data_IF_501958083810
#
_entry.id   IF_501958083810
#
_cell.length_a   1.000
_cell.length_b   1.000
_cell.length_c   1.000
_cell.angle_alpha   90.00
_cell.angle_beta   90.00
_cell.angle_gamma   90.00
#
_symmetry.space_group_name_H-M   'P 1'
#
loop_
_entity.id
_entity.type
_entity.pdbx_description
1 polymer ?
#
# COMPACT_ATOMS: atom_id res chain seq x y z
N UNK A 1 2.45 26.33 -15.00
CA UNK A 1 2.80 25.93 -13.92
C UNK A 1 2.00 26.34 -12.57
N UNK A 2 1.67 25.04 -12.33
CA UNK A 2 0.98 25.12 -10.58
C UNK A 2 1.68 24.65 -10.01
N UNK A 3 1.60 25.54 -8.81
CA UNK A 3 2.69 25.88 -7.45
C UNK A 3 1.95 24.76 -6.02
N UNK A 4 2.12 23.14 -5.94
CA UNK A 4 1.92 22.40 -5.49
C UNK A 4 1.74 22.85 -3.55
N UNK A 5 0.84 23.40 -3.16
CA UNK A 5 0.85 23.97 -1.38
C UNK A 5 1.13 23.28 -0.67
N UNK A 6 2.36 23.30 -0.40
CA UNK A 6 2.56 22.13 0.71
C UNK A 6 1.69 22.03 2.06
N UNK A 7 1.09 20.47 2.08
CA UNK A 7 0.33 20.15 3.17
C UNK A 7 0.52 20.38 4.75
N UNK A 8 0.91 21.44 5.15
CA UNK A 8 1.02 21.50 6.55
C UNK A 8 0.04 22.03 7.36
N UNK A 9 0.25 21.48 8.76
CA UNK A 9 -0.82 20.99 9.33
C UNK A 9 -1.78 23.00 9.71
N UNK A 10 -1.15 23.96 9.50
CA UNK A 10 -1.36 25.60 9.48
C UNK A 10 -2.01 25.19 8.20
N UNK A 11 -2.12 24.98 7.06
CA UNK A 11 -2.57 25.16 5.96
C UNK A 11 -3.82 23.90 6.32
N UNK A 12 -3.91 22.94 7.11
CA UNK A 12 -5.09 22.46 7.11
C UNK A 12 -6.16 22.64 7.99
N UNK A 13 -5.28 23.32 9.36
CA UNK A 13 -6.44 24.30 10.24
C UNK A 13 -7.20 25.57 9.60
N UNK A 14 -6.90 26.37 8.78
CA UNK A 14 -7.21 27.68 7.79
C UNK A 14 -8.05 26.95 6.68
N UNK A 15 -7.94 25.75 6.05
CA UNK A 15 -8.81 24.89 4.98
C UNK A 15 -10.19 25.04 5.55
N UNK A 16 -10.23 23.85 6.97
CA UNK A 16 -10.97 23.81 8.23
C UNK A 16 -11.98 24.52 8.15
N UNK A 17 -11.74 26.02 8.66
CA UNK A 17 -12.35 27.11 8.93
C UNK A 17 -12.76 27.87 7.96
N UNK A 18 -12.50 27.79 7.16
CA UNK A 18 -12.84 28.52 5.37
C UNK A 18 -13.67 27.77 5.07
N UNK A 19 -14.20 26.63 5.57
CA UNK A 19 -15.73 25.93 4.82
C UNK A 19 -16.66 25.77 6.52
N UNK A 20 -17.37 26.77 6.49
CA UNK A 20 -18.64 26.60 6.82
C UNK A 20 -19.52 25.94 6.23
N UNK A 21 -20.07 24.95 6.49
CA UNK A 21 -20.81 24.21 5.50
C UNK A 21 -22.41 25.18 5.67
N UNK A 22 -22.15 25.75 3.88
CA UNK A 22 -23.76 26.01 3.86
C UNK A 22 -24.43 24.25 3.61
N UNK A 23 -25.22 24.38 4.60
CA UNK A 23 -26.59 23.01 4.77
C UNK A 23 -27.33 23.12 3.23
N UNK A 24 -27.40 22.11 2.67
CA UNK A 24 -28.33 21.85 1.76
C UNK A 24 -29.32 21.88 2.41
N UNK A 25 -30.14 22.80 2.59
CA UNK A 25 -31.66 22.91 2.22
C UNK A 25 -32.65 22.37 1.68
N UNK A 26 -33.23 21.42 1.79
CA UNK A 26 -34.07 20.62 0.98
C UNK A 26 -35.18 21.75 0.73
N UNK A 27 -35.88 21.86 -0.87
CA UNK A 27 -36.74 22.65 -0.98
C UNK A 27 -37.94 22.30 0.43
N UNK A 28 -38.44 22.91 1.00
CA UNK A 28 -39.91 23.28 1.15
C UNK A 28 -40.22 24.64 1.61
N UNK A 29 -41.48 25.16 1.79
CA UNK A 29 -41.43 26.72 0.81
C UNK A 29 -42.03 26.98 2.12
N UNK A 30 -41.41 28.03 3.41
CA UNK A 30 -41.65 28.85 3.94
C UNK A 30 -41.33 30.27 3.98
N UNK A 31 -42.64 31.36 3.41
CA UNK A 31 -41.74 32.34 4.01
C UNK A 31 -40.43 33.13 4.74
N UNK A 32 -39.89 34.20 4.21
CA UNK A 32 -39.21 35.08 4.33
C UNK A 32 -39.48 36.06 5.40
N UNK A 33 -39.48 35.99 6.69
CA UNK A 33 -39.02 36.39 7.94
C UNK A 33 -37.83 36.51 8.07
N UNK A 34 -37.42 38.18 9.28
CA UNK A 34 -36.45 37.89 9.64
C UNK A 34 -36.27 37.38 10.92
N UNK A 35 -35.80 36.20 11.03
CA UNK A 35 -36.19 35.74 12.49
C UNK A 35 -35.14 36.33 12.94
N UNK A 36 -35.22 37.81 14.10
CA UNK A 36 -34.52 38.27 15.17
C UNK A 36 -34.18 37.15 16.20
N UNK A 37 -33.35 36.37 16.12
CA UNK A 37 -32.91 35.20 17.09
C UNK A 37 -31.96 36.10 18.56
N UNK A 38 -32.80 35.89 19.31
CA UNK A 38 -32.16 36.43 20.70
C UNK A 38 -30.67 35.86 20.59
N UNK A 39 -29.64 36.28 21.11
CA UNK A 39 -28.47 36.00 21.30
C UNK A 39 -28.01 35.38 23.06
N UNK A 40 -28.34 34.17 22.53
CA UNK A 40 -28.33 32.67 23.47
C UNK A 40 -26.96 33.21 24.19
N UNK A 41 -27.57 33.51 25.77
CA UNK A 41 -26.33 33.81 26.19
C UNK A 41 -25.55 33.22 27.07
N UNK A 42 -25.65 31.83 26.84
CA UNK A 42 -24.37 31.04 26.35
C UNK A 42 -23.85 30.22 25.39
N UNK A 43 -24.08 31.04 24.45
CA UNK A 43 -23.74 31.37 22.95
C UNK A 43 -21.88 31.62 23.39
N UNK A 44 -21.04 32.25 23.87
CA UNK A 44 -20.17 32.09 24.35
C UNK A 44 -19.16 31.24 25.73
N UNK A 45 -19.98 30.49 26.29
CA UNK A 45 -19.70 29.19 27.19
C UNK A 45 -20.04 28.52 26.69
N UNK A 46 -18.39 27.66 26.69
CA UNK A 46 -17.94 26.87 25.94
C UNK A 46 -17.96 26.00 26.65
N UNK A 47 -18.88 25.04 27.14
CA UNK A 47 -19.53 24.33 28.38
C UNK A 47 -19.06 22.34 27.48
N UNK A 48 -18.18 21.84 28.04
CA UNK A 48 -17.35 20.13 27.81
C UNK A 48 -18.85 19.54 27.76
N UNK A 49 -19.27 19.19 26.42
CA UNK A 49 -20.24 17.80 26.23
C UNK A 49 -20.43 16.77 26.97
N UNK A 50 -18.79 16.51 26.95
CA UNK A 50 -18.73 15.45 27.68
C UNK A 50 -17.41 15.19 28.68
N UNK A 51 -17.64 14.38 30.11
CA UNK A 51 -16.65 14.71 30.96
C UNK A 51 -15.26 13.46 30.02
N UNK A 52 -14.33 13.94 31.21
CA UNK A 52 -12.68 12.73 30.42
C UNK A 52 -13.11 11.54 30.68
N UNK A 53 -13.99 11.21 31.84
CA UNK A 53 -14.41 10.17 32.02
C UNK A 53 -15.20 9.16 30.60
N UNK A 54 -16.12 9.67 30.65
CA UNK A 54 -17.35 9.36 28.96
C UNK A 54 -16.50 9.70 27.73
N UNK A 55 -15.15 10.11 28.00
CA UNK A 55 -14.79 10.38 26.66
C UNK A 55 -13.98 9.31 26.43
N UNK A 56 -13.25 8.83 27.94
CA UNK A 56 -12.57 7.70 27.72
C UNK A 56 -13.28 6.15 27.32
N UNK A 57 -14.74 6.23 27.92
CA UNK A 57 -15.58 5.35 27.82
C UNK A 57 -16.02 5.02 25.88
N UNK A 58 -16.45 6.46 25.98
CA UNK A 58 -16.79 6.17 24.36
C UNK A 58 -15.69 5.65 23.23
N UNK A 59 -14.19 5.88 23.83
CA UNK A 59 -13.05 5.56 22.90
C UNK A 59 -13.19 3.90 23.29
N UNK A 60 -13.31 3.33 24.39
CA UNK A 60 -13.30 1.76 24.68
C UNK A 60 -14.18 1.13 23.94
N UNK A 61 -15.44 1.71 24.25
CA UNK A 61 -17.07 1.37 23.40
C UNK A 61 -16.56 0.99 22.01
N UNK A 62 -16.08 2.47 21.17
CA UNK A 62 -15.86 2.35 19.78
C UNK A 62 -14.96 1.82 19.63
N UNK A 63 -13.82 1.31 20.06
CA UNK A 63 -12.50 0.14 19.87
C UNK A 63 -13.39 -1.30 19.95
N UNK A 64 -14.39 -1.98 20.92
CA UNK A 64 -15.10 -2.90 21.11
C UNK A 64 -16.04 -3.09 19.89
N UNK A 65 -16.59 -2.08 19.70
CA UNK A 65 -17.98 -2.30 18.64
C UNK A 65 -16.67 -2.45 16.74
N UNK A 66 -15.64 -1.53 16.63
CA UNK A 66 -14.96 -2.04 15.75
C UNK A 66 -14.08 -3.53 15.97
N UNK A 67 -14.02 -4.20 16.94
CA UNK A 67 -13.23 -5.73 16.87
C UNK A 67 -14.38 -6.41 16.74
N UNK A 68 -15.92 -6.02 17.56
CA UNK A 68 -17.06 -6.86 17.29
C UNK A 68 -17.39 -7.08 15.49
N UNK A 69 -17.91 -5.77 15.25
CA UNK A 69 -18.07 -5.89 13.68
C UNK A 69 -17.20 -6.35 12.85
N UNK A 70 -16.19 -6.75 13.26
CA UNK A 70 -15.02 -7.32 12.27
C UNK A 70 -14.89 -8.96 12.51
N UNK A 71 -15.65 -9.47 13.07
CA UNK A 71 -15.51 -11.05 13.34
C UNK A 71 -16.72 -11.80 12.42
N UNK A 72 -17.86 -10.80 12.27
CA UNK A 72 -19.15 -10.98 11.90
C UNK A 72 -19.34 -10.66 10.33
N UNK A 73 -18.69 -9.72 9.53
CA UNK A 73 -18.51 -9.76 7.97
C UNK A 73 -17.55 -10.42 7.14
N UNK A 74 -17.91 -11.67 6.78
CA UNK A 74 -16.76 -12.39 5.80
C UNK A 74 -16.59 -13.10 5.67
N UNK A 75 -16.27 -14.14 5.71
CA UNK A 75 -15.87 -15.32 4.68
C UNK A 75 -14.02 -15.22 4.36
N UNK A 76 -14.06 -16.61 4.50
CA UNK A 76 -12.57 -17.14 4.68
C UNK A 76 -11.66 -17.16 3.20
N UNK A 77 -10.72 -15.81 3.42
CA UNK A 77 -9.42 -16.01 2.08
C UNK A 77 -9.02 -14.72 2.80
N UNK A 78 -8.87 -13.76 3.74
CA UNK A 78 -8.35 -12.46 4.27
C UNK A 78 -7.76 -12.25 5.28
N UNK A 79 -8.22 -12.86 6.66
CA UNK A 79 -8.79 -12.60 8.21
C UNK A 79 -7.72 -12.71 8.76
N UNK A 80 -5.74 -11.73 8.46
CA UNK A 80 -4.88 -12.17 9.27
C UNK A 80 -4.57 -10.89 9.27
N UNK A 81 -4.89 -9.36 8.63
CA UNK A 81 -4.68 -8.25 8.91
C UNK A 81 -5.85 -7.28 8.41
N UNK A 82 -6.75 -7.39 8.45
CA UNK A 82 -7.80 -6.67 8.24
C UNK A 82 -8.81 -5.81 9.46
N UNK A 83 -8.19 -4.37 9.48
CA UNK A 83 -7.95 -3.87 10.76
C UNK A 83 -6.86 -3.54 11.72
N UNK A 84 -6.06 -4.25 11.44
CA UNK A 84 -4.42 -3.72 11.89
C UNK A 84 -4.00 -2.40 10.87
N UNK A 85 -3.39 -1.32 11.32
CA UNK A 85 -3.36 -0.40 10.59
C UNK A 85 -1.88 -0.72 9.98
N UNK A 86 -1.59 -0.03 8.58
CA UNK A 86 -0.38 -0.40 7.36
C UNK A 86 0.69 -0.36 8.49
N UNK A 87 1.18 0.40 9.53
CA UNK A 87 2.50 0.67 10.09
C UNK A 87 2.68 -0.66 11.32
N UNK A 88 1.32 -0.78 12.00
CA UNK A 88 1.59 -2.04 12.55
C UNK A 88 1.88 -3.08 12.19
N UNK A 89 1.23 -3.34 10.96
CA UNK A 89 1.21 -4.75 10.03
C UNK A 89 3.10 -4.53 9.45
N UNK A 90 3.19 -3.54 8.99
CA UNK A 90 5.08 -3.56 8.93
C UNK A 90 5.75 -3.75 10.09
N UNK A 91 5.84 -3.26 11.55
CA UNK A 91 6.81 -3.02 12.36
C UNK A 91 6.51 -5.45 12.78
N UNK A 92 4.98 -5.79 12.65
CA UNK A 92 4.96 -7.43 13.11
C UNK A 92 6.00 -8.00 12.20
N UNK A 93 5.78 -7.74 10.77
CA UNK A 93 6.45 -8.54 9.85
C UNK A 93 8.10 -8.37 9.83
N UNK A 94 8.19 -6.66 10.42
CA UNK A 94 9.96 -6.20 10.68
C UNK A 94 10.48 -7.30 11.99
N UNK A 95 9.53 -7.11 13.10
CA UNK A 95 9.94 -8.12 13.96
C UNK A 95 10.59 -9.63 13.47
N UNK A 96 9.06 -10.01 13.17
CA UNK A 96 8.79 -11.56 13.03
C UNK A 96 10.03 -11.58 11.58
N UNK A 97 10.37 -11.53 11.09
CA UNK A 97 12.04 -11.49 10.37
C UNK A 97 13.22 -11.16 11.26
N UNK A 98 13.15 -10.26 12.13
CA UNK A 98 14.40 -10.21 12.72
C UNK A 98 14.62 -11.38 13.61
N UNK A 99 13.15 -11.89 13.93
CA UNK A 99 13.25 -13.24 14.94
C UNK A 99 13.70 -14.68 14.06
N UNK A 100 13.23 -14.34 12.85
CA UNK A 100 13.86 -15.73 12.01
C UNK A 100 15.13 -15.16 11.36
N UNK A 101 15.87 -13.77 11.43
CA UNK A 101 16.92 -13.71 11.26
C UNK A 101 18.33 -15.49 11.66
N UNK A 102 19.22 -15.90 11.42
CA UNK A 102 19.73 -16.68 11.90
C UNK A 102 20.86 -15.81 13.22
N UNK A 103 20.12 -16.65 14.58
CA UNK A 103 20.92 -15.77 16.06
C UNK A 103 21.70 -17.28 16.60
N UNK A 104 23.03 -17.27 16.65
CA UNK A 104 23.83 -18.21 17.07
C UNK A 104 22.73 -18.39 18.36
N UNK A 105 22.50 -17.74 19.63
CA UNK A 105 21.68 -17.92 20.44
C UNK A 105 20.72 -19.27 20.15
N UNK A 106 19.94 -19.38 19.20
CA UNK A 106 19.00 -20.06 18.56
C UNK A 106 19.44 -21.60 18.51
N UNK A 107 20.70 -21.40 17.94
CA UNK A 107 21.46 -22.58 17.51
C UNK A 107 22.00 -23.37 18.76
N UNK A 108 22.11 -22.88 19.51
CA UNK A 108 22.79 -23.33 20.86
C UNK A 108 21.24 -24.02 21.66
N UNK A 109 20.44 -23.00 22.02
CA UNK A 109 19.23 -23.69 22.60
C UNK A 109 18.43 -25.02 21.51
N UNK A 110 18.53 -24.69 20.14
CA UNK A 110 17.94 -25.60 19.24
C UNK A 110 18.76 -27.24 19.53
N UNK A 111 20.19 -26.92 19.63
CA UNK A 111 20.91 -28.34 19.83
C UNK A 111 21.08 -28.68 21.36
N UNK A 112 20.15 -27.96 22.53
CA UNK A 112 19.87 -28.40 23.94
C UNK A 112 18.56 -29.29 24.03
N UNK A 113 17.47 -28.44 22.90
CA UNK A 113 16.15 -28.83 22.71
C UNK A 113 16.41 -30.39 21.48
N UNK A 114 17.12 -30.62 20.76
CA UNK A 114 17.05 -31.78 19.70
C UNK A 114 17.98 -32.82 20.63
N UNK A 115 18.48 -32.83 21.80
CA UNK A 115 18.59 -34.01 22.59
C UNK A 115 17.47 -34.57 23.53
N UNK A 116 16.59 -33.67 23.65
CA UNK A 116 15.19 -34.00 24.75
C UNK A 116 14.54 -34.55 23.57
N UNK A 117 14.35 -34.22 22.36
CA UNK A 117 13.70 -34.76 21.46
C UNK A 117 13.73 -35.94 20.48
N UNK A 118 15.36 -36.22 20.55
CA UNK A 118 16.06 -37.53 20.42
C UNK A 118 15.52 -38.85 21.33
N UNK A 119 14.90 -38.40 22.40
CA UNK A 119 14.07 -39.39 23.45
C UNK A 119 12.77 -40.11 22.74
N UNK A 120 12.15 -39.06 21.39
CA UNK A 120 10.92 -39.07 21.59
C UNK A 120 10.98 -39.34 19.82
N UNK A 121 12.23 -39.17 19.26
CA UNK A 121 12.10 -39.34 18.20
C UNK A 121 12.15 -41.67 17.51
N UNK A 122 13.08 -41.86 19.00
CA UNK A 122 13.59 -43.02 18.92
C UNK A 122 12.01 -43.84 19.68
N UNK A 123 11.62 -43.19 20.05
CA UNK A 123 10.55 -44.02 20.29
C UNK A 123 9.01 -44.28 18.69
N UNK A 124 8.84 -43.44 18.17
CA UNK A 124 8.48 -43.43 17.07
C UNK A 124 8.46 -44.59 15.57
N UNK A 125 10.09 -44.89 15.98
CA UNK A 125 10.53 -45.93 15.11
C UNK A 125 10.63 -47.35 15.28
N UNK A 126 9.42 -47.40 16.65
CA UNK A 126 9.41 -48.86 16.87
C UNK A 126 7.91 -49.12 16.62
N UNK A 127 7.29 -48.38 16.10
CA UNK A 127 5.32 -48.45 15.96
C UNK A 127 4.73 -48.26 14.70
N UNK A 128 5.40 -48.73 13.64
CA UNK A 128 4.38 -48.94 12.06
C UNK A 128 5.40 -49.73 11.37
N UNK A 129 5.56 -51.25 11.99
CA UNK A 129 5.14 -52.18 10.56
C UNK A 129 3.76 -52.19 9.77
N UNK A 130 3.75 -51.08 8.77
CA UNK A 130 2.22 -51.58 8.06
C UNK A 130 2.25 -50.63 6.60
N UNK A 131 2.88 -51.68 6.04
CA UNK A 131 2.56 -51.52 4.33
C UNK A 131 1.85 -50.73 4.03
N UNK A 132 1.65 -49.37 3.29
CA UNK A 132 1.36 -48.12 3.05
C UNK A 132 2.36 -47.55 2.15
N UNK A 133 3.07 -47.79 1.12
CA UNK A 133 3.02 -46.72 -0.06
C UNK A 133 2.25 -45.77 -0.52
N UNK A 134 2.17 -44.98 0.61
CA UNK A 134 2.06 -43.13 -0.11
C UNK A 134 2.76 -42.73 -1.05
N UNK A 135 2.43 -43.21 -2.31
CA UNK A 135 2.85 -42.51 -3.76
C UNK A 135 2.80 -41.36 -3.60
N UNK A 136 4.05 -40.36 -3.06
CA UNK A 136 3.65 -39.11 -2.76
C UNK A 136 4.80 -38.48 -4.01
N UNK A 137 3.89 -38.96 -5.38
CA UNK A 137 3.97 -38.27 -6.71
C UNK A 137 3.85 -36.74 -6.71
N UNK A 138 4.75 -36.12 -7.05
CA UNK A 138 4.18 -34.42 -7.37
C UNK A 138 3.33 -34.13 -8.44
N UNK A 139 1.48 -33.99 -7.90
CA UNK A 139 0.78 -33.56 -8.25
C UNK A 139 0.93 -32.30 -8.75
N UNK A 140 1.49 -31.86 -9.76
CA UNK A 140 1.36 -30.67 -10.23
C UNK A 140 0.77 -30.63 -11.68
N UNK A 141 -0.29 -29.70 -10.84
CA UNK A 141 -1.41 -29.17 -11.46
C UNK A 141 -0.91 -28.64 -12.57
N UNK A 142 -1.10 -28.53 -14.02
CA UNK A 142 -0.74 -28.13 -15.22
C UNK A 142 -1.68 -27.29 -15.14
N UNK A 143 -2.15 -25.66 -14.80
CA UNK A 143 -3.24 -24.68 -15.22
C UNK A 143 -2.41 -24.20 -16.71
N UNK A 144 -3.57 -24.74 -17.61
CA UNK A 144 -3.63 -24.25 -18.79
C UNK A 144 -3.03 -22.69 -19.34
N UNK A 145 -1.89 -22.81 -19.43
CA UNK A 145 -1.31 -21.05 -19.96
C UNK A 145 -2.49 -20.98 -20.77
N UNK A 146 -3.01 -19.89 -20.49
CA UNK A 146 -3.73 -19.14 -22.14
C UNK A 146 -2.89 -18.37 -22.79
N UNK A 147 -2.33 -19.14 -23.88
CA UNK A 147 -1.57 -18.42 -24.77
C UNK A 147 -1.49 -16.93 -24.84
N UNK A 148 -1.38 -16.09 -23.99
CA UNK A 148 -1.44 -14.06 -24.59
C UNK A 148 -0.97 -14.23 -25.95
N UNK A 149 -1.64 -14.20 -26.80
CA UNK A 149 -1.29 -13.56 -28.18
C UNK A 149 -0.56 -12.59 -27.95
N UNK A 150 0.75 -12.08 -28.83
CA UNK A 150 0.93 -10.83 -28.36
C UNK A 150 -0.10 -10.06 -29.51
N UNK A 151 -0.93 -8.98 -28.74
CA UNK A 151 -1.40 -8.12 -29.63
C UNK A 151 -0.36 -7.36 -30.56
N UNK A 152 -0.76 -7.36 -31.91
CA UNK A 152 -0.13 -6.86 -32.63
C UNK A 152 0.41 -4.90 -32.31
N UNK A 153 0.94 -4.56 -32.10
CA UNK A 153 1.29 -3.04 -32.40
C UNK A 153 1.32 -2.35 -33.02
N UNK A 154 0.18 -1.07 -32.83
CA UNK A 154 0.41 -0.33 -33.98
C UNK A 154 1.31 0.39 -33.77
N UNK A 155 1.59 1.11 -35.15
CA UNK A 155 3.36 1.66 -35.69
C UNK A 155 2.77 3.04 -34.78
N UNK A 156 3.43 3.40 -33.73
CA UNK A 156 3.18 4.59 -32.84
C UNK A 156 2.61 4.49 -31.32
N UNK A 157 2.29 2.99 -30.76
CA UNK A 157 2.19 2.87 -29.67
C UNK A 157 3.17 2.42 -29.02
N UNK A 158 3.72 3.67 -27.62
CA UNK A 158 4.84 3.24 -26.72
C UNK A 158 4.20 1.82 -25.53
N UNK A 159 5.13 0.77 -26.14
CA UNK A 159 4.50 -0.21 -24.91
C UNK A 159 4.93 0.04 -23.88
N UNK A 160 4.01 0.38 -22.60
CA UNK A 160 4.04 0.84 -21.30
C UNK A 160 4.40 -0.40 -21.06
N UNK A 161 6.12 -0.36 -20.13
CA UNK A 161 6.75 -1.50 -19.87
C UNK A 161 6.21 -1.32 -18.16
N UNK A 162 5.67 -2.55 -17.38
CA UNK A 162 5.63 -2.09 -15.87
C UNK A 162 6.40 -2.32 -15.51
N UNK A 163 6.17 -1.58 -13.92
CA UNK A 163 7.61 -1.17 -13.29
C UNK A 163 8.48 -0.26 -13.52
N UNK A 164 8.51 0.82 -14.86
CA UNK A 164 8.66 1.88 -15.13
C UNK A 164 8.59 3.09 -14.64
N UNK A 165 9.45 3.76 -14.58
CA UNK A 165 8.84 5.38 -13.68
C UNK A 165 7.63 6.54 -14.88
N UNK A 166 6.49 6.50 -14.12
CA UNK A 166 5.52 6.96 -14.82
C UNK A 166 5.58 8.72 -14.85
N UNK A 167 5.43 9.16 -15.83
CA UNK A 167 5.07 10.79 -15.70
C UNK A 167 4.04 11.16 -14.75
N UNK A 168 2.90 10.21 -14.83
CA UNK A 168 1.96 10.72 -14.01
C UNK A 168 2.28 10.61 -12.38
N UNK A 169 3.14 10.49 -12.34
CA UNK A 169 3.81 10.14 -10.75
C UNK A 169 4.66 11.32 -10.43
N UNK A 170 4.47 12.04 -9.59
CA UNK A 170 5.43 13.34 -9.25
C UNK A 170 7.22 12.46 -8.96
N UNK A 171 7.04 11.49 -8.22
CA UNK A 171 8.61 10.56 -8.02
C UNK A 171 9.37 9.93 -9.66
N UNK A 172 7.92 9.42 -10.32
CA UNK A 172 8.38 9.25 -11.54
C UNK A 172 9.04 10.43 -12.38
N UNK A 173 8.49 11.26 -12.82
CA UNK A 173 8.39 11.90 -13.42
C UNK A 173 9.99 12.80 -13.34
N UNK A 174 10.05 12.77 -11.89
CA UNK A 174 11.70 13.24 -11.04
C UNK A 174 12.63 12.35 -11.69
N UNK A 175 12.17 11.47 -11.71
CA UNK A 175 12.85 10.10 -12.15
C UNK A 175 13.60 9.82 -13.26
N UNK A 176 12.33 9.87 -14.20
CA UNK A 176 12.22 10.51 -15.65
C UNK A 176 13.19 11.62 -16.08
N UNK A 177 13.08 12.59 -15.68
CA UNK A 177 13.90 13.65 -16.32
C UNK A 177 15.68 13.57 -15.85
N UNK A 178 15.91 12.89 -14.92
CA UNK A 178 17.21 12.69 -14.79
C UNK A 178 17.63 11.68 -15.49
N UNK A 179 17.22 10.62 -16.12
CA UNK A 179 17.41 9.73 -16.96
C UNK A 179 17.47 10.20 -18.21
N UNK A 180 16.62 11.44 -18.93
CA UNK A 180 16.89 11.96 -19.98
C UNK A 180 17.82 12.98 -19.83
N UNK A 181 17.73 13.87 -19.21
CA UNK A 181 19.52 14.94 -18.91
C UNK A 181 20.25 14.01 -18.74
N UNK A 182 20.88 12.51 -18.09
CA UNK A 182 21.82 11.75 -18.27
C UNK A 182 21.86 11.21 -19.89
N UNK A 183 20.74 11.06 -20.58
CA UNK A 183 20.72 10.61 -21.96
C UNK A 183 21.34 11.47 -23.18
N UNK A 184 20.55 13.02 -22.43
CA UNK A 184 20.75 14.12 -23.25
C UNK A 184 22.66 14.49 -23.11
N UNK A 185 22.87 14.44 -22.25
CA UNK A 185 24.53 14.55 -21.85
C UNK A 185 25.06 13.58 -22.45
N UNK A 186 24.96 12.14 -23.02
CA UNK A 186 25.30 11.14 -23.67
C UNK A 186 25.16 11.51 -25.10
N UNK A 187 24.23 12.08 -25.60
CA UNK A 187 24.04 12.48 -26.83
C UNK A 187 25.04 13.60 -27.60
N UNK A 188 25.00 14.82 -26.41
CA UNK A 188 25.64 15.58 -26.77
C UNK A 188 27.38 15.27 -26.65
N UNK A 189 27.78 14.49 -26.05
CA UNK A 189 29.41 14.24 -25.66
C UNK A 189 29.27 13.19 -27.34
N UNK A 190 28.34 12.45 -28.11
CA UNK A 190 29.04 11.73 -29.01
C UNK A 190 29.20 12.62 -30.23
N UNK A 191 30.62 11.89 -30.51
CA UNK A 191 30.80 12.28 -31.92
C UNK A 191 30.29 12.60 -33.20
N UNK A 192 29.27 11.23 -33.57
CA UNK A 192 28.77 11.16 -34.43
C UNK A 192 27.36 12.28 -34.78
N UNK A 193 26.98 12.22 -33.20
CA UNK A 193 25.92 13.26 -33.23
C UNK A 193 26.39 15.31 -33.37
N UNK A 194 27.38 14.68 -33.11
CA UNK A 194 28.35 16.48 -33.52
C UNK A 194 28.18 16.78 -34.69
N UNK A 195 29.08 15.87 -35.55
CA UNK A 195 29.60 15.69 -36.65
C UNK A 195 28.32 15.67 -37.66
N UNK A 196 27.03 14.84 -37.65
CA UNK A 196 25.88 15.05 -38.31
C UNK A 196 24.45 14.57 -37.62
N UNK A 197 23.98 14.97 -36.85
CA UNK A 197 22.55 15.42 -35.63
C UNK A 197 21.91 15.01 -36.65
N UNK A 198 21.10 15.01 -37.90
CA UNK A 198 19.92 14.46 -38.68
C UNK A 198 20.10 13.17 -38.81
N UNK A 199 21.61 13.03 -39.68
CA UNK A 199 21.76 11.33 -39.90
C UNK A 199 22.17 10.58 -38.60
N UNK A 200 22.95 10.54 -37.87
CA UNK A 200 22.53 10.20 -36.49
C UNK A 200 20.98 9.92 -35.89
N UNK A 201 20.33 10.94 -36.28
CA UNK A 201 18.99 10.75 -35.86
C UNK A 201 18.20 9.79 -36.41
N UNK A 202 18.17 9.91 -37.91
CA UNK A 202 17.61 8.95 -38.97
C UNK A 202 17.96 7.54 -38.19
N UNK A 203 19.63 6.80 -38.37
CA UNK A 203 19.59 5.83 -38.00
C UNK A 203 19.40 5.59 -36.83
N UNK A 204 19.11 6.05 -35.65
CA UNK A 204 18.49 5.59 -34.25
C UNK A 204 16.81 5.36 -34.60
N UNK A 205 16.11 6.44 -35.14
CA UNK A 205 14.54 5.71 -35.81
C UNK A 205 14.66 5.05 -36.49
N UNK A 206 15.21 4.74 -37.73
CA UNK A 206 15.34 3.27 -38.30
C UNK A 206 15.65 1.81 -37.37
N UNK A 207 16.51 1.99 -36.04
CA UNK A 207 16.90 0.78 -35.80
C UNK A 207 15.96 0.19 -34.59
N UNK A 208 15.12 1.84 -34.22
CA UNK A 208 13.58 1.64 -33.00
C UNK A 208 12.31 0.89 -34.01
N UNK A 209 12.47 1.10 -35.20
CA UNK A 209 11.18 0.67 -35.90
C UNK A 209 11.59 -1.15 -35.89
N UNK A 210 12.91 -1.53 -35.87
CA UNK A 210 12.63 -2.83 -35.82
C UNK A 210 12.80 -4.08 -34.80
#
# INVERSE_FOLDING_TARGET
>A
MGAKKRNTLRGKANARNGQKPESNVVNDGSVDQPYNLESDPKAFLHQPKETKKEKMLNRQNTFLSQLRGRTTIGDGSGANFDGISKSSIRRRKRKQREELKPRMEDLLTSLEQEKDLQGIMNESDRAVDGDNDIDMGPRIKFVDAKEMRPKKVEPGSIKIKKNQPNMRNQKGAKALSANETARFNQILTNQDFQKNPFGALREIIKLQKQ
#
